data_IF_277196536783
#
_entry.id   IF_277196536783
#
_cell.length_a   1.000
_cell.length_b   1.000
_cell.length_c   1.000
_cell.angle_alpha   90.00
_cell.angle_beta   90.00
_cell.angle_gamma   90.00
#
_symmetry.space_group_name_H-M   'P 1'
#
loop_
_entity.id
_entity.type
_entity.pdbx_description
1 polymer ?
#
# COMPACT_ATOMS: atom_id res chain seq x y z
N UNK A 1 30.62 -15.54 -30.22
CA UNK A 1 29.34 -14.53 -29.49
C UNK A 1 28.28 -15.42 -29.08
N UNK A 2 29.16 -15.49 -27.49
CA UNK A 2 28.56 -15.60 -26.22
C UNK A 2 27.15 -15.61 -25.84
N UNK A 3 25.68 -16.27 -26.24
CA UNK A 3 24.54 -16.01 -25.49
C UNK A 3 24.56 -16.08 -24.03
N UNK A 4 24.34 -14.97 -23.41
CA UNK A 4 24.19 -14.82 -21.75
C UNK A 4 22.98 -15.35 -21.86
N UNK A 5 22.47 -16.27 -21.23
CA UNK A 5 20.88 -16.75 -20.35
C UNK A 5 20.58 -16.06 -19.39
N UNK A 6 19.74 -15.24 -19.58
CA UNK A 6 19.34 -14.70 -18.16
C UNK A 6 18.60 -15.74 -17.62
N UNK A 7 19.60 -15.55 -16.18
CA UNK A 7 18.17 -16.54 -15.15
C UNK A 7 17.56 -15.98 -14.70
N UNK A 8 16.21 -16.90 -15.10
CA UNK A 8 14.75 -16.74 -14.74
C UNK A 8 14.60 -16.77 -13.05
N UNK A 9 14.83 -15.60 -12.50
CA UNK A 9 14.78 -15.58 -11.04
C UNK A 9 13.45 -16.36 -11.04
N UNK A 10 13.23 -17.17 -9.74
CA UNK A 10 12.68 -17.98 -9.46
C UNK A 10 11.80 -17.50 -8.33
N UNK A 11 10.54 -17.08 -8.72
CA UNK A 11 9.52 -16.27 -7.61
C UNK A 11 9.02 -17.63 -6.16
N UNK A 12 10.12 -16.90 -5.48
CA UNK A 12 10.11 -17.58 -3.99
C UNK A 12 8.39 -17.84 -3.35
N UNK A 13 7.50 -18.50 -3.85
CA UNK A 13 6.39 -19.06 -3.05
C UNK A 13 6.82 -19.99 -1.99
N UNK A 14 6.94 -19.89 -0.81
CA UNK A 14 6.36 -20.02 0.28
C UNK A 14 6.27 -18.90 1.68
N UNK A 15 4.78 -18.78 1.69
CA UNK A 15 4.25 -18.03 2.74
C UNK A 15 4.04 -18.75 3.65
N UNK A 16 4.58 -19.17 5.05
CA UNK A 16 4.51 -19.89 5.67
C UNK A 16 3.45 -19.19 6.60
N UNK A 17 2.68 -19.93 6.85
CA UNK A 17 1.57 -19.03 7.46
C UNK A 17 1.60 -19.58 9.52
N UNK A 18 2.44 -20.34 9.87
CA UNK A 18 2.59 -20.79 11.21
C UNK A 18 3.48 -19.65 12.11
N UNK A 19 3.87 -18.72 12.03
CA UNK A 19 5.29 -18.03 12.42
C UNK A 19 4.94 -16.87 13.08
N UNK A 20 3.60 -15.97 12.95
CA UNK A 20 3.19 -14.83 13.07
C UNK A 20 4.36 -13.41 12.08
N UNK A 21 4.54 -12.69 12.66
CA UNK A 21 5.31 -11.48 11.89
C UNK A 21 6.63 -11.77 12.40
N UNK A 22 7.09 -12.09 13.15
CA UNK A 22 8.69 -12.31 13.86
C UNK A 22 9.72 -12.46 12.70
N UNK A 23 10.21 -11.48 12.25
CA UNK A 23 11.48 -11.92 11.65
C UNK A 23 10.57 -11.48 10.02
N UNK A 24 9.66 -11.25 9.28
CA UNK A 24 9.04 -11.10 8.43
C UNK A 24 9.66 -9.66 7.51
N UNK A 25 10.08 -9.60 6.59
CA UNK A 25 10.55 -8.39 5.97
C UNK A 25 9.36 -7.60 5.06
N UNK A 26 8.85 -6.35 5.57
CA UNK A 26 7.32 -5.65 4.88
C UNK A 26 8.15 -4.33 4.34
N UNK A 27 7.58 -4.17 3.70
CA UNK A 27 7.58 -2.65 2.54
C UNK A 27 6.68 -2.08 2.44
N UNK A 28 6.18 -0.90 3.59
CA UNK A 28 4.88 -0.18 3.09
C UNK A 28 5.45 1.01 2.60
N UNK A 29 3.81 1.08 1.37
CA UNK A 29 4.47 2.36 1.26
C UNK A 29 3.42 3.04 0.89
N UNK A 30 3.87 4.78 1.53
CA UNK A 30 2.63 5.71 1.70
C UNK A 30 2.67 6.28 0.44
N UNK A 31 1.06 6.28 -0.04
CA UNK A 31 0.97 6.74 -1.86
C UNK A 31 1.56 8.29 -1.71
N UNK A 32 1.51 9.06 -3.00
CA UNK A 32 2.03 10.03 -3.12
C UNK A 32 2.99 10.94 -2.23
N UNK A 33 3.01 12.24 -2.40
CA UNK A 33 4.19 12.23 -1.60
C UNK A 33 4.95 14.16 -1.98
N UNK A 34 5.65 14.38 -1.52
CA UNK A 34 6.46 15.65 -1.98
C UNK A 34 5.68 16.20 -3.00
N UNK A 35 5.96 16.36 -4.36
CA UNK A 35 5.57 17.25 -4.98
C UNK A 35 3.73 16.73 -5.72
N UNK A 36 3.45 15.23 -5.17
CA UNK A 36 2.57 15.12 -5.82
C UNK A 36 1.62 14.72 -4.44
N UNK A 37 0.78 15.69 -4.50
CA UNK A 37 -0.07 15.74 -3.29
C UNK A 37 -1.38 14.20 -2.87
N UNK A 38 -1.82 13.54 -4.16
CA UNK A 38 -2.87 12.77 -4.32
C UNK A 38 -3.98 13.78 -4.72
N UNK A 39 -4.58 12.64 -4.07
CA UNK A 39 -6.09 13.63 -4.28
C UNK A 39 -6.40 14.36 -3.16
N UNK A 40 -7.63 15.67 -3.39
CA UNK A 40 -7.59 16.35 -2.20
C UNK A 40 -9.31 16.76 -1.99
N UNK A 41 -9.28 16.29 -0.57
CA UNK A 41 -10.42 16.32 -0.10
C UNK A 41 -11.50 17.68 -0.08
N UNK A 42 -12.68 17.94 0.54
CA UNK A 42 -13.38 18.94 0.10
C UNK A 42 -12.85 19.97 1.36
N UNK A 43 -12.40 19.86 2.16
CA UNK A 43 -11.79 19.92 3.47
C UNK A 43 -10.72 20.65 3.87
N UNK A 44 -9.73 20.32 2.41
CA UNK A 44 -8.14 20.97 2.30
C UNK A 44 -7.42 19.34 2.82
N UNK A 45 -8.23 18.28 2.86
CA UNK A 45 -7.11 16.97 3.38
C UNK A 45 -6.42 16.86 2.05
N UNK A 46 -5.12 16.82 2.04
CA UNK A 46 -4.20 15.82 1.21
C UNK A 46 -3.97 14.14 1.04
N UNK A 47 -3.93 13.39 0.11
CA UNK A 47 -4.12 12.24 0.40
C UNK A 47 -2.75 11.64 1.16
N UNK A 48 -1.68 12.93 0.39
CA UNK A 48 -0.46 12.42 0.91
C UNK A 48 -0.04 12.21 2.03
N UNK A 49 -0.81 13.28 2.72
CA UNK A 49 -0.43 12.97 4.13
C UNK A 49 -1.20 12.13 5.45
N UNK A 50 -2.56 11.78 4.82
CA UNK A 50 -3.12 10.83 4.99
C UNK A 50 -2.85 9.38 5.17
N UNK A 51 -1.81 9.55 4.01
CA UNK A 51 -1.68 7.86 3.61
C UNK A 51 -0.10 8.19 4.17
N UNK A 52 0.54 8.68 4.87
CA UNK A 52 1.93 8.93 5.38
C UNK A 52 1.54 8.68 7.28
N UNK A 53 0.56 9.22 7.82
CA UNK A 53 -0.06 9.24 8.83
C UNK A 53 -0.24 7.38 9.23
N UNK A 54 -0.84 7.48 8.64
CA UNK A 54 -1.55 5.63 8.69
C UNK A 54 -0.18 4.66 8.45
N UNK A 55 0.61 4.94 7.24
CA UNK A 55 1.29 4.43 7.32
C UNK A 55 2.73 4.00 8.31
N UNK A 56 3.03 5.17 8.90
CA UNK A 56 3.70 5.22 9.80
C UNK A 56 3.12 4.31 11.16
N UNK A 57 1.86 4.64 11.63
CA UNK A 57 1.08 3.54 12.33
C UNK A 57 1.09 2.47 12.23
N UNK A 58 0.83 1.67 11.01
CA UNK A 58 1.07 0.67 10.83
C UNK A 58 2.78 0.05 10.55
N UNK A 59 3.47 0.36 10.53
CA UNK A 59 4.95 0.29 10.57
C UNK A 59 5.41 0.24 12.09
N UNK A 60 4.37 1.07 13.24
CA UNK A 60 5.37 0.89 14.51
C UNK A 60 4.32 -0.59 15.10
N UNK A 61 3.10 -0.67 14.69
CA UNK A 61 2.77 -1.80 15.19
C UNK A 61 3.10 -2.97 14.50
N UNK A 62 3.18 -3.29 13.10
CA UNK A 62 3.96 -4.19 13.00
C UNK A 62 5.31 -4.63 13.37
N UNK A 63 6.22 -3.73 13.95
CA UNK A 63 7.40 -3.32 14.68
C UNK A 63 7.10 -4.33 15.93
N UNK A 64 6.26 -3.65 16.54
CA UNK A 64 6.09 -4.82 17.74
C UNK A 64 5.55 -5.81 17.95
N UNK A 65 5.17 -6.51 16.44
CA UNK A 65 4.47 -7.63 16.01
C UNK A 65 5.83 -8.49 15.99
N UNK A 66 7.65 -8.07 15.74
CA UNK A 66 8.53 -8.49 15.40
C UNK A 66 8.77 -8.81 14.11
N UNK A 67 7.97 -7.76 12.89
CA UNK A 67 8.40 -7.63 11.74
C UNK A 67 9.72 -6.65 11.12
N UNK A 68 10.17 -7.07 10.11
CA UNK A 68 11.46 -5.61 10.17
C UNK A 68 10.71 -5.14 8.93
N UNK A 69 10.61 -3.82 9.33
CA UNK A 69 9.36 -2.67 8.23
C UNK A 69 10.44 -1.92 7.72
N UNK A 70 10.27 -1.48 6.40
CA UNK A 70 10.89 -0.58 5.75
C UNK A 70 9.75 0.12 4.79
N UNK A 71 10.08 1.45 4.73
CA UNK A 71 9.18 2.38 4.43
C UNK A 71 9.85 3.46 2.87
N UNK A 72 8.80 3.52 1.70
CA UNK A 72 9.21 4.15 0.86
C UNK A 72 9.62 5.33 0.59
N UNK A 73 8.82 5.83 1.64
CA UNK A 73 9.00 7.22 2.32
C UNK A 73 8.71 7.50 3.49
N UNK A 74 9.83 8.23 4.43
CA UNK A 74 9.44 8.59 5.66
C UNK A 74 8.68 10.01 6.18
N UNK A 75 9.04 10.93 5.39
CA UNK A 75 8.91 12.30 5.07
C UNK A 75 7.70 12.53 4.21
N UNK A 76 7.20 14.39 3.89
CA UNK A 76 6.61 14.78 2.78
C UNK A 76 8.01 14.62 1.45
N UNK A 77 8.16 13.82 1.17
CA UNK A 77 9.46 13.65 0.11
C UNK A 77 8.80 12.96 -1.22
N UNK A 78 9.40 13.06 -2.23
CA UNK A 78 8.97 12.76 -3.08
C UNK A 78 10.16 10.99 -3.23
N UNK A 79 10.01 9.38 -3.81
CA UNK A 79 10.82 8.17 -3.03
C UNK A 79 11.78 8.61 -4.44
N UNK A 80 12.36 9.06 -5.70
CA UNK A 80 12.76 8.96 -6.68
C UNK A 80 13.68 10.50 -6.41
N UNK A 81 12.75 11.61 -6.02
CA UNK A 81 13.36 13.06 -6.31
C UNK A 81 12.86 13.97 -7.23
N UNK A 82 12.92 15.28 -6.73
CA UNK A 82 12.37 16.32 -7.68
C UNK A 82 12.40 16.12 -9.14
N UNK A 83 11.18 16.45 -9.50
CA UNK A 83 11.32 16.60 -11.08
C UNK A 83 11.09 14.71 -11.78
N UNK A 84 11.05 14.14 -11.10
CA UNK A 84 11.29 12.64 -11.48
C UNK A 84 9.72 12.39 -12.45
N UNK A 85 9.96 11.26 -13.57
CA UNK A 85 8.46 10.88 -14.07
C UNK A 85 7.82 9.84 -13.59
N UNK A 86 6.66 10.14 -13.50
CA UNK A 86 5.62 9.14 -12.69
C UNK A 86 6.10 7.71 -12.19
N UNK A 87 6.78 7.04 -13.81
CA UNK A 87 7.67 5.86 -14.12
C UNK A 87 8.38 5.90 -13.62
N UNK A 88 9.34 6.90 -13.08
CA UNK A 88 10.99 6.75 -12.11
C UNK A 88 10.49 6.94 -10.64
N UNK A 89 9.20 7.59 -9.90
CA UNK A 89 8.38 7.41 -9.22
C UNK A 89 8.30 6.44 -8.58
N UNK A 90 7.27 5.74 -9.60
CA UNK A 90 6.39 4.26 -9.29
C UNK A 90 7.61 3.46 -9.15
N UNK A 91 8.97 3.53 -10.06
CA UNK A 91 9.73 2.08 -9.81
C UNK A 91 10.79 2.39 -8.91
N UNK A 92 10.97 3.59 -8.19
CA UNK A 92 11.23 3.67 -6.86
C UNK A 92 10.97 3.41 -5.88
N UNK A 93 9.55 3.30 -5.53
CA UNK A 93 8.80 2.86 -4.42
C UNK A 93 9.18 0.79 -4.70
N UNK A 94 9.04 0.35 -5.57
CA UNK A 94 9.20 -1.06 -6.09
C UNK A 94 11.08 -1.24 -5.65
N UNK A 95 11.80 -0.62 -5.97
CA UNK A 95 13.16 -0.33 -5.56
C UNK A 95 13.16 -0.89 -4.37
N UNK A 96 12.75 0.08 -3.29
CA UNK A 96 12.62 0.21 -2.12
C UNK A 96 11.93 -1.45 -1.45
N UNK A 97 11.12 -1.77 -2.16
CA UNK A 97 10.82 -3.20 -1.56
C UNK A 97 11.83 -4.41 -2.08
N UNK A 98 12.25 -4.27 -3.63
CA UNK A 98 13.51 -5.23 -3.74
C UNK A 98 14.67 -5.02 -3.04
N UNK A 99 15.20 -3.81 -2.79
CA UNK A 99 16.58 -3.63 -2.07
C UNK A 99 16.11 -4.51 -0.59
N UNK A 100 15.06 -4.27 0.05
CA UNK A 100 15.41 -4.75 1.41
C UNK A 100 14.87 -6.15 1.62
N UNK A 101 14.76 -7.04 0.21
CA UNK A 101 14.32 -8.34 0.07
C UNK A 101 12.79 -8.69 0.78
N UNK A 102 12.01 -7.97 0.33
CA UNK A 102 10.52 -8.00 1.43
C UNK A 102 9.76 -9.51 1.00
N UNK A 103 9.38 -9.46 1.91
CA UNK A 103 8.43 -10.61 1.80
C UNK A 103 6.67 -10.49 1.34
N UNK A 104 6.59 -9.11 1.24
CA UNK A 104 4.83 -8.41 1.37
C UNK A 104 5.72 -7.11 0.75
N UNK A 105 4.86 -6.49 -0.32
CA UNK A 105 4.61 -5.39 -0.15
C UNK A 105 2.87 -4.50 -0.16
N UNK A 106 2.59 -3.54 0.32
CA UNK A 106 1.52 -2.95 1.05
C UNK A 106 1.43 -1.27 0.84
N UNK A 107 0.66 -1.32 -0.78
CA UNK A 107 0.60 0.23 -0.95
C UNK A 107 -0.73 0.83 -0.05
N UNK A 108 -0.53 1.65 0.54
CA UNK A 108 -1.81 2.35 1.24
C UNK A 108 -1.81 3.87 0.55
N UNK A 109 -3.32 3.96 -0.13
CA UNK A 109 -3.70 5.15 -0.45
C UNK A 109 -5.11 5.64 0.16
N UNK A 110 -5.84 6.86 -0.44
CA UNK A 110 -7.32 7.29 -0.41
C UNK A 110 -7.83 7.44 -1.51
N UNK A 111 -8.34 6.69 -2.32
CA UNK A 111 -9.49 6.79 -2.85
C UNK A 111 -10.36 7.87 -3.30
N UNK A 112 -10.49 8.29 -4.35
CA UNK A 112 -11.68 9.58 -4.67
C UNK A 112 -12.74 9.07 -5.76
N UNK A 113 -13.52 10.15 -5.81
CA UNK A 113 -15.12 9.66 -6.91
C UNK A 113 -15.70 11.05 -7.07
N UNK A 114 -16.22 10.98 -8.54
CA UNK A 114 -16.65 12.31 -8.32
C UNK A 114 -18.21 12.16 -7.91
N UNK A 115 -18.43 10.87 -7.51
CA UNK A 115 -19.89 11.08 -6.85
C UNK A 115 -19.19 11.10 -5.69
N UNK A 116 -19.65 11.96 -4.66
CA UNK A 116 -19.01 12.55 -3.42
C UNK A 116 -20.04 11.58 -2.22
N UNK A 117 -21.03 10.70 -2.46
CA UNK A 117 -21.49 9.33 -1.86
C UNK A 117 -20.79 8.06 -1.78
N UNK A 118 -19.65 8.30 -2.39
CA UNK A 118 -19.39 7.06 -2.71
C UNK A 118 -18.54 6.68 -1.40
N UNK A 119 -18.25 5.65 -0.48
CA UNK A 119 -17.33 5.24 0.25
C UNK A 119 -16.91 3.92 0.44
N UNK A 120 -16.34 3.37 1.14
CA UNK A 120 -15.63 1.96 1.35
C UNK A 120 -14.34 1.94 0.97
N UNK A 121 -13.57 0.47 1.57
CA UNK A 121 -12.98 -0.14 1.28
C UNK A 121 -12.54 -0.74 0.07
N UNK A 122 -11.22 -1.10 -0.59
CA UNK A 122 -11.24 -1.45 -1.63
C UNK A 122 -9.68 -2.26 -1.66
N UNK A 123 -9.37 -3.25 -1.80
CA UNK A 123 -7.81 -3.64 -2.11
C UNK A 123 -7.76 -4.29 -3.49
N UNK A 124 -6.59 -3.72 -3.99
CA UNK A 124 -5.99 -4.28 -4.96
C UNK A 124 -5.09 -4.97 -5.37
N UNK A 125 -5.26 -5.83 -6.36
CA UNK A 125 -3.85 -6.99 -6.50
C UNK A 125 -3.65 -7.24 -8.28
N UNK A 126 -2.39 -7.37 -8.50
CA UNK A 126 -1.86 -7.86 -9.29
C UNK A 126 -2.05 -8.87 -10.00
N UNK A 127 -2.31 -10.18 -10.65
CA UNK A 127 -2.77 -11.28 -10.44
C UNK A 127 -1.11 -12.21 -11.26
N UNK A 128 0.18 -11.74 -10.22
CA UNK A 128 1.40 -12.32 -10.41
C UNK A 128 1.28 -14.03 -10.04
N UNK A 129 1.27 -13.95 -8.87
CA UNK A 129 0.77 -15.11 -8.50
C UNK A 129 -0.94 -15.43 -7.46
N UNK A 130 -1.36 -16.50 -6.54
CA UNK A 130 -1.85 -16.91 -6.13
C UNK A 130 -1.85 -16.34 -4.67
N UNK A 131 -0.81 -15.76 -4.36
CA UNK A 131 -0.70 -15.14 -3.17
C UNK A 131 -0.61 -13.64 -2.78
N UNK A 132 -0.71 -13.01 -4.53
CA UNK A 132 -1.66 -11.55 -4.54
C UNK A 132 -2.81 -10.94 -3.64
N UNK A 133 -3.73 -12.14 -4.47
CA UNK A 133 -5.47 -12.30 -4.23
C UNK A 133 -5.12 -12.61 -2.38
N UNK A 134 -4.64 -13.49 -2.24
CA UNK A 134 -4.43 -13.78 -0.47
C UNK A 134 -4.10 -12.80 0.50
N UNK A 135 -3.07 -11.83 -0.27
CA UNK A 135 -2.84 -11.24 0.69
C UNK A 135 -4.01 -10.04 0.64
N UNK A 136 -4.68 -9.29 -0.63
CA UNK A 136 -5.22 -8.28 -0.73
C UNK A 136 -6.80 -8.96 0.26
N UNK A 137 -7.17 -10.39 -0.10
CA UNK A 137 -8.04 -10.63 0.85
C UNK A 137 -7.95 -10.68 2.40
N UNK A 138 -7.18 -10.78 2.82
CA UNK A 138 -6.66 -11.06 4.47
C UNK A 138 -6.71 -9.75 4.72
N UNK A 139 -6.20 -8.69 4.18
CA UNK A 139 -6.03 -7.57 4.85
C UNK A 139 -7.65 -6.77 4.94
N UNK A 140 -8.21 -6.94 3.30
CA UNK A 140 -9.86 -6.77 2.88
C UNK A 140 -10.59 -7.31 3.64
N UNK A 141 -10.86 -8.24 4.84
CA UNK A 141 -11.42 -9.19 5.64
C UNK A 141 -11.43 -8.22 6.83
N UNK A 142 -10.10 -7.75 7.73
CA UNK A 142 -9.81 -7.46 8.54
C UNK A 142 -10.09 -5.77 8.28
N UNK A 143 -10.04 -5.05 7.37
CA UNK A 143 -10.59 -3.65 7.31
C UNK A 143 -11.90 -3.86 7.64
N UNK A 144 -12.95 -4.57 6.93
CA UNK A 144 -14.31 -4.90 6.78
C UNK A 144 -14.60 -5.05 8.20
N UNK A 145 -13.76 -6.44 8.83
CA UNK A 145 -14.83 -6.06 10.58
C UNK A 145 -14.25 -5.63 10.93
N UNK A 146 -13.25 -4.40 11.28
CA UNK A 146 -13.00 -3.73 12.19
C UNK A 146 -14.00 -2.23 12.08
N UNK A 147 -13.56 -1.46 10.75
CA UNK A 147 -14.26 -0.07 10.31
C UNK A 147 -15.88 0.01 10.35
N UNK A 148 -16.48 -1.28 9.88
CA UNK A 148 -17.81 -0.89 9.73
C UNK A 148 -18.30 0.32 8.45
N UNK A 149 -17.15 0.27 7.64
CA UNK A 149 -17.34 1.13 6.31
C UNK A 149 -17.64 0.43 5.22
N UNK A 150 -18.42 0.60 3.75
CA UNK A 150 -18.63 -0.67 3.19
C UNK A 150 -17.88 -1.58 2.23
N UNK A 151 -17.95 -2.62 2.18
CA UNK A 151 -16.74 -3.41 1.59
C UNK A 151 -16.97 -3.52 0.03
N UNK A 152 -15.95 -2.92 -0.65
CA UNK A 152 -16.15 -2.61 -1.85
C UNK A 152 -15.00 -4.21 -2.88
N UNK A 153 -14.50 -4.92 -1.81
CA UNK A 153 -14.31 -5.88 -2.16
C UNK A 153 -12.53 -6.31 -2.48
N UNK A 154 -12.29 -7.33 -2.89
CA UNK A 154 -11.28 -7.11 -3.70
C UNK A 154 -10.97 -6.91 -5.39
N UNK A 155 -9.75 -6.17 -5.85
CA UNK A 155 -9.78 -6.30 -7.41
C UNK A 155 -8.49 -6.92 -7.55
N UNK A 156 -8.84 -6.97 -9.05
CA UNK A 156 -7.95 -6.90 -10.06
C UNK A 156 -7.21 -5.42 -10.84
N UNK A 157 -6.17 -5.42 -10.64
CA UNK A 157 -5.82 -3.93 -11.24
C UNK A 157 -4.09 -4.03 -11.90
N UNK A 158 -4.14 -2.94 -12.89
CA UNK A 158 -2.72 -2.94 -13.42
C UNK A 158 -1.66 -1.82 -12.69
N UNK A 159 -2.14 -1.75 -11.77
CA UNK A 159 -0.82 -1.05 -11.16
C UNK A 159 0.60 -0.99 -10.89
N UNK A 160 1.32 0.15 -11.43
CA UNK A 160 2.41 -0.66 -11.73
C UNK A 160 3.24 -0.64 -10.47
N UNK A 161 3.21 -0.42 -9.13
CA UNK A 161 3.93 -0.94 -8.51
C UNK A 161 3.66 -2.66 -7.88
N UNK A 162 2.21 -3.06 -7.75
CA UNK A 162 1.92 -4.17 -7.83
C UNK A 162 1.96 -5.23 -8.66
N UNK A 163 2.69 -4.87 -10.00
CA UNK A 163 2.59 -5.82 -11.24
C UNK A 163 4.41 -5.73 -11.54
N UNK A 164 5.33 -4.91 -11.08
CA UNK A 164 6.64 -4.62 -10.97
C UNK A 164 7.19 -5.31 -10.25
N UNK A 165 6.58 -5.20 -8.22
CA UNK A 165 7.09 -6.26 -7.16
C UNK A 165 7.06 -7.56 -7.66
N UNK A 166 8.60 -8.11 -6.94
CA UNK A 166 8.78 -9.40 -7.44
C UNK A 166 7.60 -10.43 -6.50
N UNK A 167 7.52 -9.82 -4.88
CA UNK A 167 7.21 -10.57 -3.66
C UNK A 167 5.12 -10.23 -4.06
N UNK A 168 4.65 -10.85 -3.31
CA UNK A 168 3.27 -10.66 -2.81
C UNK A 168 2.78 -9.45 -2.81
N UNK A 169 2.13 -8.38 -3.65
CA UNK A 169 2.12 -7.20 -3.45
C UNK A 169 0.24 -7.12 -3.52
N UNK A 170 -0.12 -5.62 -2.25
CA UNK A 170 -1.53 -5.24 -2.41
C UNK A 170 -1.20 -3.59 -2.44
N UNK A 171 -2.72 -2.77 -2.89
CA UNK A 171 -2.89 -1.46 -2.78
C UNK A 171 -4.15 -1.75 -1.90
N UNK A 172 -3.86 -0.88 -0.91
CA UNK A 172 -4.99 -0.53 -0.33
C UNK A 172 -5.66 0.98 -0.56
N UNK A 173 -7.36 0.71 -0.71
CA UNK A 173 -8.00 2.03 -0.59
C UNK A 173 -8.88 2.21 0.57
N UNK A 174 -8.14 3.03 1.28
CA UNK A 174 -8.74 2.91 3.17
C UNK A 174 -10.14 3.59 2.99
N UNK A 175 -10.43 4.50 2.38
CA UNK A 175 -11.60 5.27 2.39
C UNK A 175 -11.84 6.34 1.03
N UNK A 176 -12.70 7.26 0.68
CA UNK A 176 -12.95 8.08 -0.52
C UNK A 176 -12.32 9.27 0.29
N UNK A 177 -11.65 9.73 -0.12
CA UNK A 177 -11.19 11.62 0.52
C UNK A 177 -12.36 12.13 -0.08
N UNK A 178 -13.40 12.15 -1.14
CA UNK A 178 -14.10 13.06 -1.66
C UNK A 178 -15.02 12.80 -1.06
N UNK A 179 -15.60 11.61 -0.05
CA UNK A 179 -16.85 11.86 0.53
C UNK A 179 -16.63 12.69 1.93
N UNK A 180 -17.44 13.77 2.26
CA UNK A 180 -17.17 14.30 3.16
C UNK A 180 -16.89 13.65 5.23
N UNK A 181 -18.01 12.61 4.99
CA UNK A 181 -18.21 11.90 6.14
C UNK A 181 -16.62 10.97 6.59
N UNK A 182 -16.24 10.32 5.49
CA UNK A 182 -14.62 9.56 5.45
C UNK A 182 -13.62 10.43 5.66
N UNK A 183 -13.70 11.46 4.89
CA UNK A 183 -12.09 12.93 5.13
C UNK A 183 -12.72 13.37 6.36
N UNK A 184 -13.81 13.26 6.89
CA UNK A 184 -13.77 13.72 8.40
C UNK A 184 -13.30 12.41 9.58
N UNK A 185 -13.64 11.35 9.23
CA UNK A 185 -13.04 9.98 9.53
C UNK A 185 -11.58 9.75 9.66
N UNK A 186 -11.43 10.29 8.57
CA UNK A 186 -9.33 9.82 7.89
C UNK A 186 -8.75 11.19 8.73
N UNK A 187 -9.48 12.62 9.06
CA UNK A 187 -8.11 12.93 10.44
C UNK A 187 -9.20 12.70 11.42
N UNK A 188 -9.62 12.13 12.11
CA UNK A 188 -9.74 11.32 13.09
C UNK A 188 -8.50 10.45 13.87
N UNK A 189 -7.91 10.91 15.04
CA UNK A 189 -6.86 10.30 15.83
C UNK A 189 -7.42 8.46 16.06
N UNK A 190 -8.67 8.48 16.13
CA UNK A 190 -9.62 6.97 16.70
C UNK A 190 -9.42 5.64 15.14
N UNK A 191 -9.75 6.65 14.05
CA UNK A 191 -9.62 5.76 12.57
C UNK A 191 -8.14 5.35 12.38
N UNK A 192 -6.79 6.73 12.61
CA UNK A 192 -5.40 6.51 12.73
C UNK A 192 -4.99 5.55 13.71
N UNK A 193 -5.69 5.28 14.48
CA UNK A 193 -5.16 4.79 15.92
C UNK A 193 -5.70 3.32 15.90
N UNK A 194 -7.05 2.90 14.77
CA UNK A 194 -7.67 1.88 14.84
C UNK A 194 -7.42 0.87 13.52
N UNK A 195 -6.66 1.19 12.33
CA UNK A 195 -5.90 0.95 11.10
C UNK A 195 -4.57 0.15 12.26
#
# INVERSE_FOLDING_TARGET
TAVKTEEKKTTKSSFKTDGGLKGKKITLDAGHGGSDPGAIGSNGTREKDVTLKITKKVQELLKKKGAKVSMTRTGDTDVYGPNASDSQELQARVDVAEDNDADAFISIHINSSTNKSVGGFSSYYYPKTNNDARLAQAVQDRLVKNFGLDDLGIRKANFYVNKRCSMPSTLLELAFISNPKEEKLMNSNWYINKL
#
